data_IF_884375479186
#
_entry.id   IF_884375479186
#
_cell.length_a   1.000
_cell.length_b   1.000
_cell.length_c   1.000
_cell.angle_alpha   90.00
_cell.angle_beta   90.00
_cell.angle_gamma   90.00
#
_symmetry.space_group_name_H-M   'P 1'
#
loop_
_entity.id
_entity.type
_entity.pdbx_description
1 polymer ?
#
# COMPACT_ATOMS: atom_id res chain seq x y z
N UNK A 1 -7.94 -7.51 -4.63
CA UNK A 1 -8.75 -6.82 -5.80
C UNK A 1 -8.84 -5.49 -5.13
N UNK A 2 -9.26 -4.86 -3.45
CA UNK A 2 -9.67 -3.62 -3.13
C UNK A 2 -8.26 -3.27 -2.84
N UNK A 3 -7.45 -3.50 -2.61
CA UNK A 3 -5.52 -3.09 -2.56
C UNK A 3 -4.90 -2.88 -3.35
N UNK A 4 -4.84 -3.07 -4.81
CA UNK A 4 -4.31 -2.67 -5.94
C UNK A 4 -4.92 -1.42 -6.57
N UNK A 5 -6.30 -1.40 -6.44
CA UNK A 5 -7.51 -0.56 -7.10
C UNK A 5 -7.09 0.94 -6.25
N UNK A 6 -6.59 0.40 -5.16
CA UNK A 6 -6.53 1.75 -4.14
C UNK A 6 -5.14 2.56 -4.81
N UNK A 7 -4.48 2.09 -5.16
CA UNK A 7 -2.93 2.46 -5.64
C UNK A 7 -3.38 3.13 -7.09
N UNK A 8 -4.36 2.51 -7.98
CA UNK A 8 -4.59 2.90 -9.14
C UNK A 8 -5.38 4.47 -8.66
N UNK A 9 -6.35 4.48 -7.49
CA UNK A 9 -6.86 5.91 -7.28
C UNK A 9 -5.65 6.78 -7.01
N UNK A 10 -5.09 6.82 -6.43
CA UNK A 10 -3.85 7.76 -5.60
C UNK A 10 -2.93 7.78 -6.70
N UNK A 11 -2.30 6.86 -7.50
CA UNK A 11 -1.33 7.67 -7.97
C UNK A 11 -1.78 7.93 -9.92
N UNK A 12 -2.21 7.05 -10.38
CA UNK A 12 -3.54 7.76 -11.64
C UNK A 12 -4.09 8.60 -11.83
N UNK A 13 -4.71 8.52 -10.70
CA UNK A 13 -6.15 9.67 -10.46
C UNK A 13 -5.76 11.10 -9.79
N UNK A 14 -5.44 10.78 -8.84
CA UNK A 14 -5.12 12.24 -7.56
C UNK A 14 -3.77 12.57 -8.12
N UNK A 15 -2.89 11.78 -8.02
CA UNK A 15 -1.78 12.38 -8.62
C UNK A 15 -1.29 13.11 -9.37
N UNK A 16 -1.82 12.23 -10.75
CA UNK A 16 -1.30 13.02 -11.87
C UNK A 16 -2.73 14.01 -12.24
N UNK A 17 -3.62 14.54 -12.19
CA UNK A 17 -4.69 15.79 -11.56
C UNK A 17 -3.53 16.69 -11.43
N UNK A 18 -3.08 15.99 -10.19
CA UNK A 18 -2.61 17.30 -9.41
C UNK A 18 -1.17 17.89 -10.29
N UNK A 19 -0.40 16.90 -10.99
CA UNK A 19 0.65 17.27 -12.23
C UNK A 19 0.36 17.97 -13.05
N UNK A 20 -1.26 17.39 -13.61
CA UNK A 20 -1.69 18.27 -14.99
C UNK A 20 -1.95 19.71 -14.82
N UNK A 21 -2.67 19.96 -13.68
CA UNK A 21 -3.36 20.93 -12.77
C UNK A 21 -2.22 21.85 -13.19
N UNK A 22 -1.24 21.69 -12.25
CA UNK A 22 -0.27 22.34 -12.39
C UNK A 22 1.09 22.22 -13.49
N UNK A 23 1.05 21.88 -13.92
CA UNK A 23 1.24 22.45 -15.82
C UNK A 23 0.61 23.48 -16.17
N UNK A 24 -0.56 22.56 -16.86
CA UNK A 24 -1.77 23.71 -17.22
C UNK A 24 -1.44 25.23 -16.78
N UNK A 25 -1.39 25.38 -15.48
CA UNK A 25 -1.62 26.71 -15.02
C UNK A 25 -0.20 27.55 -14.84
N UNK A 26 1.21 26.93 -15.98
CA UNK A 26 2.13 27.02 -15.39
C UNK A 26 2.76 27.39 -13.87
N UNK A 27 2.19 26.84 -13.19
CA UNK A 27 2.58 27.18 -11.39
C UNK A 27 3.84 26.12 -11.04
N UNK A 28 4.42 25.91 -12.22
CA UNK A 28 6.33 25.18 -11.85
C UNK A 28 7.47 26.02 -12.40
N UNK A 29 8.23 25.51 -11.98
CA UNK A 29 9.33 26.12 -12.16
C UNK A 29 10.49 25.04 -12.86
N UNK A 30 11.41 25.29 -13.93
CA UNK A 30 12.21 24.55 -14.32
C UNK A 30 13.62 24.26 -14.23
N UNK A 31 14.58 23.42 -13.06
CA UNK A 31 15.33 23.83 -12.35
C UNK A 31 16.78 23.19 -13.82
N UNK A 32 17.47 24.00 -14.12
CA UNK A 32 18.85 23.54 -15.37
C UNK A 32 20.08 23.00 -14.01
N UNK A 33 21.02 22.31 -15.11
CA UNK A 33 22.05 21.78 -14.77
C UNK A 33 22.95 22.07 -13.48
N UNK A 34 22.84 23.01 -13.23
CA UNK A 34 23.10 24.14 -12.23
C UNK A 34 22.34 24.30 -10.87
N UNK A 35 22.68 24.50 -9.70
CA UNK A 35 22.48 25.29 -8.62
C UNK A 35 21.84 26.36 -8.89
N UNK A 36 20.79 26.82 -8.94
CA UNK A 36 20.15 28.76 -8.96
C UNK A 36 19.94 28.59 -10.53
N UNK A 37 20.18 27.81 -11.79
CA UNK A 37 19.69 28.26 -13.04
C UNK A 37 18.50 27.66 -13.13
N UNK A 38 17.43 28.18 -13.93
CA UNK A 38 16.40 28.14 -13.64
C UNK A 38 16.16 28.03 -15.31
N UNK A 39 15.65 26.84 -15.96
CA UNK A 39 15.17 26.94 -18.03
C UNK A 39 14.18 27.46 -17.78
N UNK A 40 13.08 27.61 -16.84
CA UNK A 40 11.76 27.84 -16.89
C UNK A 40 11.52 28.73 -15.46
N UNK A 41 11.22 29.87 -15.33
CA UNK A 41 11.17 30.22 -14.35
C UNK A 41 9.51 31.21 -14.25
N UNK A 42 8.54 30.13 -13.87
CA UNK A 42 6.75 30.39 -13.98
C UNK A 42 6.58 31.48 -12.27
N UNK A 43 7.55 31.33 -11.50
CA UNK A 43 7.22 31.50 -10.08
C UNK A 43 8.51 32.06 -9.25
N UNK A 44 8.28 32.37 -8.16
CA UNK A 44 9.62 32.89 -7.41
C UNK A 44 9.96 31.77 -6.76
N UNK A 45 11.65 32.22 -6.89
CA UNK A 45 12.89 31.07 -6.83
C UNK A 45 12.63 30.94 -5.34
N UNK A 46 12.26 31.47 -4.18
CA UNK A 46 12.20 31.05 -3.26
C UNK A 46 11.05 29.88 -2.52
N UNK A 47 10.24 29.46 -3.19
CA UNK A 47 9.64 28.51 -3.49
C UNK A 47 10.44 27.40 -2.95
N UNK A 48 9.84 26.57 -1.90
CA UNK A 48 10.34 24.99 -1.91
C UNK A 48 9.87 24.36 -2.54
N UNK A 49 11.02 23.24 -3.46
CA UNK A 49 10.07 22.48 -4.38
C UNK A 49 9.33 21.45 -3.51
N UNK A 50 9.61 21.07 -2.62
CA UNK A 50 9.09 20.27 -1.63
C UNK A 50 7.52 20.62 -0.67
N UNK A 51 7.65 21.93 -1.18
CA UNK A 51 5.99 22.50 -0.46
C UNK A 51 4.50 22.56 -1.64
N UNK A 52 3.67 22.55 -0.47
CA UNK A 52 2.17 22.90 -1.37
C UNK A 52 2.10 23.66 -1.97
N UNK A 53 2.96 24.43 -2.27
CA UNK A 53 2.39 25.82 -3.01
C UNK A 53 2.59 25.91 -4.10
N UNK A 54 2.74 25.11 -5.20
CA UNK A 54 2.40 24.54 -6.19
C UNK A 54 1.41 24.61 -6.94
N UNK A 55 1.02 23.37 -6.03
CA UNK A 55 -0.75 23.04 -5.65
C UNK A 55 -1.89 24.58 -5.43
N UNK A 56 -1.34 25.28 -4.36
CA UNK A 56 -2.21 26.36 -4.32
C UNK A 56 -2.46 27.32 -5.18
N UNK A 57 -1.16 27.71 -6.09
CA UNK A 57 -0.78 28.70 -6.77
C UNK A 57 -1.29 28.34 -8.23
N UNK A 58 -1.69 26.90 -8.32
CA UNK A 58 -2.02 26.64 -9.43
C UNK A 58 -3.83 26.48 -8.93
N UNK A 59 -4.27 26.13 -8.11
CA UNK A 59 -5.98 26.56 -7.77
C UNK A 59 -5.97 27.90 -7.52
N UNK A 60 -5.11 28.52 -7.28
CA UNK A 60 -5.07 30.14 -7.16
C UNK A 60 -5.63 30.43 -8.77
N UNK A 61 -5.00 30.33 -9.34
CA UNK A 61 -5.10 30.76 -10.94
C UNK A 61 -6.48 30.44 -11.27
N UNK A 62 -6.90 28.92 -11.53
CA UNK A 62 -8.33 29.07 -11.85
C UNK A 62 -9.10 29.63 -11.10
N UNK A 63 -9.36 29.41 -9.85
CA UNK A 63 -9.99 30.07 -8.83
C UNK A 63 -9.78 31.00 -7.79
N UNK A 64 -9.76 32.24 -8.17
CA UNK A 64 -8.82 33.84 -7.42
C UNK A 64 -9.25 33.23 -5.85
N UNK A 65 -8.56 33.61 -4.78
CA UNK A 65 -8.50 33.62 -3.55
C UNK A 65 -9.22 32.07 -2.42
N UNK A 66 -9.50 31.14 -3.43
CA UNK A 66 -10.10 29.57 -2.86
C UNK A 66 -9.01 29.09 -2.41
N UNK A 67 -7.27 29.57 -3.20
CA UNK A 67 -6.59 28.54 -3.29
C UNK A 67 -5.99 27.99 -2.24
N UNK A 68 -5.25 28.93 -1.40
CA UNK A 68 -4.95 28.65 0.14
C UNK A 68 -5.89 28.08 1.20
N UNK A 69 -6.70 28.41 1.27
CA UNK A 69 -7.62 27.67 2.08
C UNK A 69 -8.22 26.42 1.73
N UNK A 70 -8.40 25.85 0.51
CA UNK A 70 -9.25 24.62 -0.38
C UNK A 70 -7.38 23.54 -0.43
N UNK A 71 -6.74 23.85 -0.91
CA UNK A 71 -5.49 23.36 -0.56
C UNK A 71 -5.26 22.86 1.08
N UNK A 72 -5.59 23.53 2.36
CA UNK A 72 -5.23 23.78 3.66
C UNK A 72 -5.98 22.52 4.23
N UNK A 73 -7.15 22.95 3.82
CA UNK A 73 -8.23 21.81 4.03
C UNK A 73 -8.15 20.56 3.38
N UNK A 74 -7.71 20.42 2.34
CA UNK A 74 -7.34 19.32 1.90
C UNK A 74 -6.28 18.33 2.16
N UNK A 75 -4.96 19.26 2.39
CA UNK A 75 -3.78 18.49 2.95
C UNK A 75 -4.18 18.16 4.70
N UNK A 76 -5.04 18.75 5.10
CA UNK A 76 -5.53 18.29 6.83
C UNK A 76 -6.09 17.08 6.71
N UNK A 77 -6.93 16.50 5.80
CA UNK A 77 -7.53 15.63 5.25
C UNK A 77 -6.91 14.34 4.81
N UNK A 78 -6.18 14.60 3.91
CA UNK A 78 -4.88 13.61 3.33
C UNK A 78 -3.98 13.12 4.07
N UNK A 79 -3.15 14.21 5.52
CA UNK A 79 -2.20 13.53 6.12
C UNK A 79 -2.55 12.91 7.27
N UNK A 80 -3.81 13.75 8.03
CA UNK A 80 -5.10 12.55 8.91
C UNK A 80 -5.40 11.36 8.65
N UNK A 81 -5.75 11.24 7.39
CA UNK A 81 -5.67 9.69 7.18
C UNK A 81 -4.81 9.32 6.80
N UNK A 82 -3.61 9.73 6.56
CA UNK A 82 -2.30 9.15 6.11
C UNK A 82 -1.90 8.71 7.51
N UNK A 83 -1.68 9.48 8.59
CA UNK A 83 -1.08 8.96 9.59
C UNK A 83 -2.12 8.14 10.10
N UNK A 84 -3.35 8.17 10.34
CA UNK A 84 -4.09 7.10 11.05
C UNK A 84 -4.12 5.73 10.07
N UNK A 85 -3.62 5.24 8.93
CA UNK A 85 -3.15 4.29 8.40
C UNK A 85 -2.22 4.09 8.50
N UNK A 86 -0.57 4.68 9.01
CA UNK A 86 0.41 4.65 9.28
C UNK A 86 0.68 3.68 10.69
N UNK A 87 -0.23 4.37 11.98
CA UNK A 87 -0.50 4.29 13.36
C UNK A 87 -1.24 2.69 12.84
N UNK A 88 -2.14 1.95 12.54
CA UNK A 88 -2.81 0.99 12.12
C UNK A 88 -1.75 0.08 11.31
N UNK A 89 -0.92 0.34 10.81
CA UNK A 89 -0.11 -0.80 10.18
C UNK A 89 1.10 -1.22 11.33
N UNK A 90 1.78 0.35 12.21
CA UNK A 90 2.48 0.13 12.90
C UNK A 90 1.83 -0.56 14.23
N UNK A 91 0.78 0.01 14.70
CA UNK A 91 0.05 -1.06 15.86
C UNK A 91 0.33 -2.37 15.15
N UNK A 92 -0.54 -3.06 13.96
CA UNK A 92 -0.18 -4.21 13.81
C UNK A 92 0.77 -4.86 13.86
N UNK A 93 1.82 -4.48 13.08
CA UNK A 93 3.61 -4.98 13.24
C UNK A 93 3.68 -5.03 14.98
N UNK A 94 3.61 -3.96 15.52
CA UNK A 94 3.87 -4.19 16.99
C UNK A 94 3.03 -5.43 17.78
N UNK A 95 1.38 -5.50 17.58
CA UNK A 95 1.03 -6.42 18.06
C UNK A 95 1.81 -8.19 17.27
N UNK A 96 1.71 -8.33 15.80
CA UNK A 96 2.64 -9.34 15.89
C UNK A 96 4.25 -9.64 16.63
N UNK A 97 5.07 -8.88 16.75
CA UNK A 97 6.31 -8.11 17.60
C UNK A 97 5.96 -9.05 19.01
N UNK A 98 4.70 -8.28 19.61
CA UNK A 98 4.49 -8.59 20.99
C UNK A 98 3.74 -10.28 21.60
N UNK A 99 3.74 -10.89 20.27
CA UNK A 99 3.26 -12.18 20.21
C UNK A 99 4.60 -13.07 20.28
N UNK A 100 5.70 -12.30 20.17
CA UNK A 100 6.68 -13.38 19.83
C UNK A 100 7.48 -12.97 21.49
N UNK A 101 7.95 -11.49 21.46
CA UNK A 101 8.50 -10.90 22.77
C UNK A 101 7.80 -10.76 23.70
N UNK A 102 7.17 -10.89 24.36
CA UNK A 102 5.90 -10.44 25.75
C UNK A 102 6.55 -9.73 26.32
N UNK A 103 6.85 -8.25 25.66
CA UNK A 103 6.86 -6.83 26.22
C UNK A 103 5.64 -5.92 26.57
N UNK A 104 5.39 -5.83 27.83
CA UNK A 104 4.59 -5.13 27.90
C UNK A 104 4.34 -3.13 27.86
N UNK A 105 3.55 -2.56 27.07
CA UNK A 105 3.62 -1.28 27.07
C UNK A 105 4.08 -1.04 25.81
N UNK A 106 4.11 -1.78 25.20
CA UNK A 106 5.15 -1.62 23.28
C UNK A 106 4.12 -0.69 22.77
N UNK A 107 2.71 -0.94 22.83
CA UNK A 107 1.19 -0.09 22.20
C UNK A 107 1.20 1.06 22.86
N UNK A 108 2.16 1.65 24.36
CA UNK A 108 1.67 2.78 24.75
C UNK A 108 3.08 3.84 24.03
N UNK A 109 4.01 3.05 24.07
CA UNK A 109 5.10 3.44 23.49
C UNK A 109 5.42 3.69 22.06
N UNK A 110 4.40 2.98 21.16
CA UNK A 110 3.89 3.76 19.94
C UNK A 110 3.44 5.04 19.64
N UNK A 111 2.35 5.01 20.49
CA UNK A 111 1.40 6.19 20.35
C UNK A 111 2.14 7.20 20.80
N UNK A 112 3.17 7.48 21.74
CA UNK A 112 3.39 8.13 22.43
C UNK A 112 5.02 9.12 21.53
N UNK A 113 5.39 7.44 20.62
CA UNK A 113 6.32 8.55 19.65
C UNK A 113 5.83 9.06 18.16
N UNK A 114 4.76 8.38 17.95
CA UNK A 114 3.76 8.77 16.71
C UNK A 114 3.32 10.55 16.82
N UNK A 115 3.00 10.30 18.39
CA UNK A 115 2.37 11.95 18.78
C UNK A 115 3.89 12.77 18.78
N UNK A 116 4.97 12.14 19.71
CA UNK A 116 5.86 12.85 18.99
C UNK A 116 6.58 13.53 17.99
N UNK A 117 6.49 12.37 16.77
CA UNK A 117 7.06 12.29 15.44
C UNK A 117 6.09 13.91 15.02
N UNK A 118 4.89 13.60 15.36
CA UNK A 118 3.85 14.35 14.65
C UNK A 118 4.46 15.87 14.65
N UNK A 119 4.31 15.88 16.00
CA UNK A 119 4.53 17.41 16.77
C UNK A 119 6.07 17.66 16.34
N UNK A 120 7.15 16.70 16.12
CA UNK A 120 8.24 17.13 15.72
C UNK A 120 8.40 17.58 14.14
N UNK A 121 7.20 17.05 13.38
CA UNK A 121 7.09 17.34 12.14
C UNK A 121 6.65 18.64 11.91
N UNK A 122 5.72 19.60 12.86
CA UNK A 122 5.31 20.58 12.65
C UNK A 122 6.82 21.97 12.93
N UNK A 123 7.97 21.70 13.23
CA UNK A 123 8.80 22.47 14.10
C UNK A 123 9.83 22.04 12.60
N UNK A 124 9.95 21.26 12.12
CA UNK A 124 11.03 20.76 11.47
C UNK A 124 10.19 21.89 9.56
N UNK A 125 11.83 21.32 8.58
CA UNK A 125 11.94 21.89 7.37
C UNK A 125 11.42 20.76 6.41
N UNK A 126 10.57 21.00 5.63
CA UNK A 126 10.07 19.84 4.77
C UNK A 126 10.82 18.97 3.93
N UNK A 127 12.42 19.63 3.72
CA UNK A 127 13.42 18.56 3.36
C UNK A 127 13.50 17.38 4.00
N UNK A 128 14.06 18.06 5.78
CA UNK A 128 14.56 17.13 6.57
C UNK A 128 13.43 15.93 7.01
N UNK A 129 12.40 16.01 6.41
CA UNK A 129 11.02 15.55 6.95
C UNK A 129 10.92 14.29 5.35
N UNK A 130 11.08 15.42 4.35
CA UNK A 130 11.59 14.21 3.52
C UNK A 130 12.56 13.35 3.44
N UNK A 131 13.72 13.94 3.19
CA UNK A 131 15.13 13.17 3.72
C UNK A 131 14.88 11.59 4.73
N UNK A 132 14.06 12.12 6.03
CA UNK A 132 13.88 10.85 6.87
C UNK A 132 12.62 9.64 5.90
N UNK A 133 11.91 10.48 5.50
CA UNK A 133 10.81 9.44 4.95
C UNK A 133 11.37 8.32 3.84
N UNK A 134 12.11 9.30 2.91
CA UNK A 134 12.87 8.24 1.75
C UNK A 134 13.83 7.22 2.45
N UNK A 135 14.17 7.13 3.34
CA UNK A 135 15.59 6.74 4.41
C UNK A 135 14.25 5.32 4.56
N UNK A 136 13.56 5.83 5.46
CA UNK A 136 12.25 4.58 6.21
C UNK A 136 11.29 4.04 4.91
N UNK A 137 11.07 4.60 3.97
CA UNK A 137 10.80 3.37 2.93
C UNK A 137 11.19 2.67 2.08
N UNK A 138 12.30 3.65 1.90
CA UNK A 138 13.59 3.23 0.73
C UNK A 138 13.92 1.82 1.46
N UNK A 139 14.29 1.46 3.10
CA UNK A 139 14.58 0.53 3.31
C UNK A 139 13.45 -0.33 3.70
N UNK A 140 12.31 0.38 4.02
CA UNK A 140 11.17 -1.23 3.91
C UNK A 140 10.90 -1.60 2.68
N UNK A 141 10.82 -0.83 1.77
CA UNK A 141 10.63 -1.31 0.11
C UNK A 141 12.03 -2.15 0.09
N UNK A 142 12.96 -2.16 0.14
CA UNK A 142 13.97 -3.41 -0.05
C UNK A 142 13.99 -4.63 0.84
N UNK A 143 13.77 -4.80 2.11
CA UNK A 143 13.39 -5.45 2.86
C UNK A 143 12.28 -6.35 2.24
N UNK A 144 11.22 -5.53 1.99
CA UNK A 144 10.02 -6.72 1.08
C UNK A 144 9.99 -6.98 -0.50
N UNK A 145 10.95 -6.47 -1.20
CA UNK A 145 11.45 -6.78 -2.58
C UNK A 145 12.42 -7.49 -2.28
N UNK A 146 13.50 -8.14 -1.62
CA UNK A 146 14.68 -9.19 -1.09
C UNK A 146 13.37 -10.29 -1.00
N UNK A 147 12.74 -9.97 -0.15
CA UNK A 147 11.90 -11.07 0.54
C UNK A 147 10.97 -11.98 -0.25
N UNK A 148 10.26 -10.99 -1.30
CA UNK A 148 9.37 -11.39 -2.30
C UNK A 148 10.34 -12.11 -3.32
N UNK A 149 11.36 -11.70 -3.71
CA UNK A 149 12.04 -12.38 -4.80
C UNK A 149 12.45 -13.90 -3.91
N UNK A 150 13.00 -13.61 -2.64
CA UNK A 150 13.43 -15.05 -1.91
C UNK A 150 12.12 -16.23 -2.19
N UNK A 151 11.25 -15.83 -2.46
CA UNK A 151 9.98 -16.14 -2.04
C UNK A 151 9.47 -16.69 -3.58
N UNK A 152 9.57 -15.90 -4.26
CA UNK A 152 9.01 -16.21 -5.86
C UNK A 152 10.62 -17.67 -6.37
N UNK A 153 11.32 -17.27 -6.27
CA UNK A 153 12.60 -18.32 -6.47
C UNK A 153 12.23 -19.64 -5.45
N UNK A 154 11.87 -19.85 -4.39
CA UNK A 154 11.92 -21.10 -3.80
C UNK A 154 10.88 -21.73 -3.87
N UNK A 155 9.98 -21.00 -3.64
CA UNK A 155 8.55 -21.82 -3.92
C UNK A 155 7.31 -21.55 -4.70
N UNK A 156 6.92 -20.40 -5.13
CA UNK A 156 6.08 -19.70 -6.21
C UNK A 156 4.93 -19.83 -5.55
N UNK A 157 4.42 -19.76 -4.41
CA UNK A 157 3.51 -20.12 -3.62
C UNK A 157 1.81 -19.11 -4.08
N UNK A 158 2.79 -17.64 -4.75
CA UNK A 158 1.48 -16.78 -4.96
C UNK A 158 0.96 -16.98 -6.11
N UNK A 159 2.45 -17.55 -7.26
CA UNK A 159 1.71 -18.09 -8.47
C UNK A 159 1.13 -19.54 -8.63
N UNK A 160 0.51 -20.33 -7.67
CA UNK A 160 -0.01 -21.44 -6.98
C UNK A 160 -1.33 -21.25 -7.06
N UNK A 161 -1.31 -19.78 -6.28
CA UNK A 161 -2.49 -18.91 -5.82
C UNK A 161 -3.40 -18.94 -6.55
N UNK A 162 -2.17 -17.82 -7.38
CA UNK A 162 -3.02 -17.41 -8.71
C UNK A 162 -3.84 -18.47 -9.26
N UNK A 163 -2.86 -19.24 -10.25
CA UNK A 163 -3.30 -19.69 -11.10
C UNK A 163 -4.81 -21.18 -10.70
N UNK A 164 -4.80 -20.95 -9.07
CA UNK A 164 -6.00 -21.70 -8.47
C UNK A 164 -7.19 -20.97 -8.65
N UNK A 165 -6.92 -19.25 -8.40
CA UNK A 165 -7.97 -18.65 -8.31
C UNK A 165 -8.67 -18.30 -10.19
N UNK A 166 -7.76 -18.31 -10.83
CA UNK A 166 -7.91 -18.13 -12.51
C UNK A 166 -8.93 -19.79 -13.21
N UNK A 167 -8.16 -20.82 -12.34
CA UNK A 167 -8.89 -22.12 -12.97
C UNK A 167 -10.38 -21.95 -12.09
N UNK A 168 -10.54 -21.55 -11.03
CA UNK A 168 -12.13 -21.48 -10.57
C UNK A 168 -12.60 -20.41 -11.29
N UNK A 169 -12.12 -19.32 -11.57
CA UNK A 169 -12.80 -18.54 -12.24
C UNK A 169 -13.31 -18.64 -13.45
N UNK A 170 -12.45 -19.59 -14.47
CA UNK A 170 -12.61 -20.12 -15.18
C UNK A 170 -13.91 -21.17 -15.54
N UNK A 171 -14.02 -22.18 -14.33
CA UNK A 171 -14.94 -22.84 -13.99
C UNK A 171 -16.35 -22.23 -13.85
N UNK A 172 -16.29 -20.66 -13.53
CA UNK A 172 -17.59 -20.03 -13.02
C UNK A 172 -18.04 -20.35 -11.84
N UNK A 173 -17.28 -20.80 -10.82
CA UNK A 173 -17.91 -21.04 -9.20
C UNK A 173 -18.28 -19.56 -8.77
N UNK A 174 -19.55 -19.32 -8.27
CA UNK A 174 -19.90 -18.09 -7.57
C UNK A 174 -19.46 -17.72 -5.95
N UNK A 175 -18.90 -19.27 -5.60
CA UNK A 175 -17.83 -19.35 -4.18
C UNK A 175 -16.54 -19.55 -4.53
N UNK A 176 -15.38 -18.48 -4.72
CA UNK A 176 -13.99 -18.41 -4.55
C UNK A 176 -13.59 -19.63 -2.56
N UNK A 177 -12.64 -20.14 -3.26
CA UNK A 177 -12.31 -21.49 -1.81
C UNK A 177 -10.70 -21.41 -2.31
N UNK A 178 -10.01 -21.40 -0.82
CA UNK A 178 -8.59 -21.53 -1.18
C UNK A 178 -8.27 -22.75 -0.13
N UNK A 179 -7.82 -23.96 -0.64
CA UNK A 179 -7.24 -24.52 0.20
C UNK A 179 -5.88 -24.77 -0.31
N UNK A 180 -5.03 -24.51 1.02
CA UNK A 180 -3.50 -24.19 0.79
C UNK A 180 -2.98 -25.31 0.82
N UNK A 181 -3.51 -26.75 1.76
CA UNK A 181 -2.99 -27.88 1.73
C UNK A 181 -2.66 -28.24 0.43
N UNK A 182 -3.78 -28.30 -0.73
CA UNK A 182 -3.77 -28.60 -2.00
C UNK A 182 -2.93 -28.18 -3.15
N UNK A 183 -2.41 -26.63 -2.39
CA UNK A 183 -1.15 -25.94 -3.27
C UNK A 183 0.56 -26.23 -3.02
N UNK A 184 0.34 -27.25 -1.83
CA UNK A 184 1.35 -27.23 -1.18
C UNK A 184 2.12 -26.26 -0.24
N UNK A 185 1.17 -25.39 0.28
CA UNK A 185 1.71 -24.00 0.70
C UNK A 185 1.43 -24.56 2.35
N UNK A 186 2.69 -24.86 2.94
CA UNK A 186 2.99 -24.80 4.37
C UNK A 186 2.57 -23.77 5.50
N UNK A 187 2.00 -24.56 6.63
CA UNK A 187 2.07 -23.21 7.79
C UNK A 187 0.82 -22.25 7.50
N UNK A 188 -0.09 -22.43 6.97
CA UNK A 188 -1.09 -21.79 6.31
C UNK A 188 -2.77 -21.72 6.99
N UNK A 189 -2.49 -21.70 8.74
CA UNK A 189 -3.16 -22.15 9.63
C UNK A 189 -4.45 -21.00 9.50
N UNK A 190 -4.24 -20.05 9.16
CA UNK A 190 -5.05 -19.26 9.49
C UNK A 190 -6.34 -19.44 8.21
N UNK A 191 -5.84 -20.02 6.79
CA UNK A 191 -6.35 -20.17 5.87
C UNK A 191 -6.69 -21.94 5.73
N UNK A 192 -6.24 -22.65 6.30
CA UNK A 192 -6.93 -23.55 6.95
C UNK A 192 -8.31 -23.67 7.27
N UNK A 193 -7.72 -23.11 8.94
CA UNK A 193 -8.97 -22.93 9.17
C UNK A 193 -10.46 -22.04 8.83
N UNK A 194 -9.71 -21.16 7.89
CA UNK A 194 -10.83 -20.81 6.98
C UNK A 194 -11.42 -21.49 5.97
N UNK A 195 -10.52 -22.35 5.33
CA UNK A 195 -11.52 -23.41 4.34
C UNK A 195 -12.38 -24.30 5.21
N UNK A 196 -11.96 -24.69 6.25
CA UNK A 196 -13.11 -25.63 7.03
C UNK A 196 -14.01 -24.94 7.34
N UNK A 197 -14.08 -23.70 8.03
CA UNK A 197 -15.42 -22.86 8.29
C UNK A 197 -16.52 -22.57 6.66
N UNK A 198 -15.67 -22.48 5.93
CA UNK A 198 -16.67 -22.35 4.20
C UNK A 198 -17.30 -23.50 3.79
N UNK A 199 -16.14 -24.62 4.33
CA UNK A 199 -16.34 -25.86 3.42
C UNK A 199 -16.89 -27.15 4.13
N UNK A 200 -16.95 -26.86 5.60
CA UNK A 200 -16.68 -28.15 6.43
C UNK A 200 -16.29 -28.77 6.51
N UNK A 201 -15.26 -28.99 5.63
CA UNK A 201 -14.04 -30.04 4.87
C UNK A 201 -12.66 -29.92 5.81
N UNK A 202 -11.67 -30.68 6.07
CA UNK A 202 -10.66 -30.42 6.70
C UNK A 202 -10.44 -29.91 5.29
N UNK A 203 -8.94 -28.67 5.02
CA UNK A 203 -8.37 -28.89 3.96
C UNK A 203 -7.15 -30.41 3.74
N UNK A 204 -7.38 -31.54 2.87
CA UNK A 204 -6.71 -32.36 2.41
C UNK A 204 -6.17 -32.06 1.10
N UNK A 205 -4.96 -32.38 1.17
CA UNK A 205 -4.22 -32.74 -0.60
C UNK A 205 -5.10 -33.77 -1.05
N UNK A 206 -6.35 -33.57 -2.26
CA UNK A 206 -6.86 -34.62 -2.30
C UNK A 206 -6.13 -35.38 -3.40
N UNK A 207 -5.94 -36.82 -2.80
CA UNK A 207 -5.55 -38.04 -3.78
C UNK A 207 -6.75 -38.25 -4.61
N UNK A 208 -6.06 -37.96 -6.19
CA UNK A 208 -7.21 -38.60 -7.06
C UNK A 208 -7.42 -40.42 -6.53
N UNK A 209 -9.07 -40.37 -5.91
CA UNK A 209 -9.88 -41.40 -6.28
C UNK A 209 -10.77 -41.07 -7.23
N UNK A 210 -9.92 -41.21 -8.93
CA UNK A 210 -10.83 -41.40 -9.88
C UNK A 210 -11.87 -42.82 -9.42
N UNK A 211 -13.03 -42.53 -8.65
CA UNK A 211 -14.47 -43.38 -8.59
C UNK A 211 -14.37 -43.70 -10.38
N UNK A 212 -13.70 -44.88 -10.48
CA UNK A 212 -14.08 -46.15 -11.81
C UNK A 212 -15.47 -46.66 -11.03
N UNK A 213 -16.46 -46.16 -11.75
CA UNK A 213 -17.69 -46.29 -11.91
C UNK A 213 -18.11 -48.01 -12.23
N UNK A 214 -17.90 -48.92 -11.62
CA UNK A 214 -18.15 -50.38 -11.69
C UNK A 214 -19.05 -50.43 -11.99
N UNK A 215 -19.92 -49.81 -12.99
CA UNK A 215 -22.07 -50.39 -13.38
C UNK A 215 -21.57 -51.79 -13.92
N UNK A 216 -21.04 -52.62 -13.83
CA UNK A 216 -21.25 -54.00 -14.17
C UNK A 216 -22.80 -54.53 -14.15
N UNK A 217 -23.61 -53.51 -15.25
CA UNK A 217 -24.99 -53.90 -15.30
C UNK A 217 -25.12 -55.75 -15.67
N UNK A 218 -25.93 -56.33 -14.79
CA UNK A 218 -26.74 -57.42 -15.09
C UNK A 218 -27.37 -57.26 -16.58
N UNK A 219 -26.89 -57.81 -17.71
CA UNK A 219 -27.91 -58.73 -18.58
C UNK A 219 -27.29 -59.82 -19.39
#
# INVERSE_FOLDING_TARGET
MVQSFSIYIDTLMVCSATAFMILITGAYNVHGAAEGMFLVQNLPADIIASSPAFTQIAVDSALPGIGKPFVAFALFFFAFTTILAYYYIAETNVAYIRRTFKVDGLMFVLKLVLMASVFYGTVKTANLAWALGDVGVGLMAWLNIVGIIIIFFMSKPTMAALKDYEDQQKQGVTEFTFNPVKLGIKGATYWEGKYLRKTGKAPTAEVKETQRVEQTSSL
#
